data_IF_927919756356
#
_entry.id   IF_927919756356
#
_cell.length_a   1.000
_cell.length_b   1.000
_cell.length_c   1.000
_cell.angle_alpha   90.00
_cell.angle_beta   90.00
_cell.angle_gamma   90.00
#
_symmetry.space_group_name_H-M   'P 1'
#
loop_
_entity.id
_entity.type
_entity.pdbx_description
1 polymer ?
#
# COMPACT_ATOMS: atom_id res chain seq x y z
N UNK A 1 35.99 -47.68 37.29
CA UNK A 1 35.62 -46.48 37.40
C UNK A 1 35.63 -45.77 35.68
N UNK A 2 34.98 -45.85 35.07
CA UNK A 2 35.29 -44.75 33.41
C UNK A 2 34.21 -45.18 32.84
N UNK A 3 33.25 -43.77 32.74
CA UNK A 3 31.95 -43.62 32.16
C UNK A 3 32.23 -42.61 31.24
N UNK A 4 32.52 -42.77 29.90
CA UNK A 4 32.89 -41.51 29.44
C UNK A 4 31.62 -41.06 28.63
N UNK A 5 31.13 -39.41 29.37
CA UNK A 5 30.55 -38.73 28.74
C UNK A 5 31.06 -37.96 27.86
N UNK A 6 30.50 -38.44 26.13
CA UNK A 6 30.83 -37.36 25.24
C UNK A 6 29.88 -36.30 25.31
N UNK A 7 29.99 -35.38 25.25
CA UNK A 7 29.28 -34.06 25.06
C UNK A 7 28.55 -34.05 23.44
N UNK A 8 26.83 -33.97 23.69
CA UNK A 8 26.50 -33.68 22.46
C UNK A 8 26.34 -32.01 22.00
N UNK A 9 27.48 -31.25 21.50
CA UNK A 9 27.51 -29.99 21.12
C UNK A 9 27.65 -30.20 19.36
N UNK A 10 26.08 -30.40 18.84
CA UNK A 10 25.88 -29.80 17.34
C UNK A 10 26.34 -28.34 17.32
N UNK A 11 27.47 -28.26 16.19
CA UNK A 11 27.84 -26.86 15.73
C UNK A 11 26.96 -26.55 14.85
N UNK A 12 26.48 -25.22 15.94
CA UNK A 12 25.58 -24.21 15.32
C UNK A 12 25.97 -23.72 14.25
N UNK A 13 25.40 -23.64 13.24
CA UNK A 13 25.79 -23.28 11.65
C UNK A 13 25.19 -22.02 11.69
N UNK A 14 25.93 -20.91 11.30
CA UNK A 14 25.73 -19.70 10.80
C UNK A 14 24.67 -19.94 9.89
N UNK A 15 23.23 -19.30 9.86
CA UNK A 15 22.75 -19.24 9.27
C UNK A 15 22.50 -18.24 8.19
N UNK A 16 22.99 -18.02 6.82
CA UNK A 16 23.48 -17.07 6.41
C UNK A 16 21.80 -16.71 5.32
N UNK A 17 21.65 -15.69 6.26
CA UNK A 17 20.25 -14.97 5.78
C UNK A 17 20.59 -14.24 4.51
N UNK A 18 20.52 -14.53 3.48
CA UNK A 18 20.76 -13.29 2.12
C UNK A 18 19.23 -12.05 2.60
N UNK A 19 19.78 -11.11 2.58
CA UNK A 19 18.58 -9.78 2.27
C UNK A 19 19.11 -9.73 1.52
N UNK A 20 18.41 -9.66 0.40
CA UNK A 20 18.33 -9.28 -1.11
C UNK A 20 17.53 -7.49 -1.00
N UNK A 21 17.37 -6.93 -0.15
CA UNK A 21 17.15 -5.41 -0.28
C UNK A 21 17.24 -4.75 -1.61
N UNK A 22 16.88 -4.87 -2.65
CA UNK A 22 17.25 -4.17 -3.98
C UNK A 22 16.96 -3.05 -3.54
N UNK A 23 15.87 -2.47 -3.03
CA UNK A 23 15.39 -1.61 -2.70
C UNK A 23 15.94 0.06 -3.03
N UNK A 24 17.70 -0.09 -2.14
CA UNK A 24 18.20 1.35 -2.05
C UNK A 24 18.84 1.22 -3.68
N UNK A 25 19.23 0.52 -4.33
CA UNK A 25 19.77 0.29 -5.52
C UNK A 25 18.86 0.34 -6.75
N UNK A 26 17.59 0.77 -6.85
CA UNK A 26 16.62 0.81 -7.94
C UNK A 26 16.66 1.91 -8.46
N UNK A 27 16.39 2.28 -9.82
CA UNK A 27 16.67 3.03 -10.67
C UNK A 27 15.51 4.35 -10.29
N UNK A 28 15.92 5.22 -10.35
CA UNK A 28 14.71 6.50 -10.01
C UNK A 28 14.44 6.71 -11.00
N UNK A 29 13.14 6.35 -11.30
CA UNK A 29 12.47 6.92 -12.67
C UNK A 29 12.45 8.09 -13.29
N UNK A 30 12.99 8.64 -14.58
CA UNK A 30 12.79 10.15 -14.81
C UNK A 30 11.76 11.08 -14.64
N UNK A 31 11.44 11.78 -14.37
CA UNK A 31 10.17 12.88 -14.37
C UNK A 31 9.14 12.88 -16.06
N UNK A 32 8.42 12.28 -15.33
CA UNK A 32 7.31 11.88 -16.62
C UNK A 32 6.82 13.53 -17.64
N UNK A 33 7.55 13.87 -18.65
CA UNK A 33 6.71 15.04 -19.84
C UNK A 33 5.66 14.90 -19.78
N UNK A 34 5.39 13.77 -20.57
CA UNK A 34 3.75 13.66 -21.29
C UNK A 34 2.48 13.97 -20.00
N UNK A 35 2.63 14.80 -18.71
CA UNK A 35 1.90 14.85 -17.77
C UNK A 35 1.51 16.18 -16.76
N UNK A 36 2.64 17.16 -17.16
CA UNK A 36 3.20 17.48 -15.85
C UNK A 36 3.79 17.03 -14.41
N UNK A 37 4.12 16.54 -14.25
CA UNK A 37 5.04 15.52 -13.00
C UNK A 37 6.08 14.78 -13.22
N UNK A 38 6.82 16.75 -12.53
CA UNK A 38 8.25 16.85 -12.59
C UNK A 38 8.58 17.36 -10.99
N UNK A 39 7.80 17.74 -10.34
CA UNK A 39 8.23 18.03 -8.83
C UNK A 39 7.49 16.59 -8.20
N UNK A 40 8.20 16.43 -7.04
CA UNK A 40 7.65 16.03 -5.98
C UNK A 40 5.88 16.12 -5.17
N UNK A 41 5.93 17.69 -5.74
CA UNK A 41 4.89 18.30 -5.24
C UNK A 41 3.28 17.71 -6.10
N UNK A 42 3.85 18.18 -7.08
CA UNK A 42 2.63 17.59 -8.58
C UNK A 42 2.58 16.16 -8.69
N UNK A 43 3.38 15.44 -7.90
CA UNK A 43 3.11 13.89 -7.92
C UNK A 43 2.00 13.83 -6.86
N UNK A 44 2.32 13.83 -5.94
CA UNK A 44 1.29 13.86 -4.59
C UNK A 44 0.31 14.79 -4.99
N UNK A 45 0.43 15.85 -5.55
CA UNK A 45 -1.61 15.98 -6.47
C UNK A 45 -2.25 15.27 -7.15
N UNK A 46 -1.07 14.51 -7.95
CA UNK A 46 -1.97 13.84 -8.86
C UNK A 46 -2.03 12.37 -8.16
N UNK A 47 -1.88 11.57 -7.26
CA UNK A 47 -2.33 10.60 -5.91
C UNK A 47 -3.32 11.34 -5.64
N UNK A 48 -3.63 12.60 -5.16
CA UNK A 48 -4.49 13.14 -4.19
C UNK A 48 -5.78 12.97 -4.64
N UNK A 49 -6.77 12.46 -4.10
CA UNK A 49 -7.83 12.11 -4.57
C UNK A 49 -9.29 12.41 -2.93
N UNK A 50 -10.23 12.30 -2.97
CA UNK A 50 -10.99 12.58 -2.09
C UNK A 50 -11.30 12.50 -1.05
N UNK A 51 -11.01 10.89 -1.23
CA UNK A 51 -10.69 9.37 -0.41
C UNK A 51 -9.42 9.61 0.59
N UNK A 52 -8.60 10.16 -0.04
CA UNK A 52 -7.34 10.08 0.56
C UNK A 52 -6.72 11.39 0.10
N UNK A 53 -6.78 12.43 0.50
CA UNK A 53 -5.88 13.86 0.59
C UNK A 53 -4.05 13.77 1.32
N UNK A 54 -2.99 13.59 0.59
CA UNK A 54 -1.71 13.38 0.92
C UNK A 54 -1.20 15.47 0.48
N UNK A 55 -1.98 15.61 0.01
CA UNK A 55 -1.31 16.87 -0.98
C UNK A 55 -1.67 18.26 -0.11
N UNK A 56 -2.90 18.14 0.94
CA UNK A 56 -3.49 19.09 2.19
C UNK A 56 -2.64 18.66 3.61
N UNK A 57 -2.15 17.15 3.37
CA UNK A 57 -1.57 16.73 4.93
C UNK A 57 -0.07 16.88 4.79
N UNK A 58 -0.18 18.25 5.81
CA UNK A 58 1.11 18.64 5.91
C UNK A 58 2.62 18.03 6.59
N UNK A 59 2.21 16.65 7.53
CA UNK A 59 3.45 15.94 7.68
C UNK A 59 3.76 15.28 6.17
N UNK A 60 2.96 14.34 5.46
CA UNK A 60 3.30 14.24 4.36
C UNK A 60 3.83 14.67 3.14
N UNK A 61 3.29 15.98 2.59
CA UNK A 61 4.29 17.01 2.08
C UNK A 61 5.60 17.06 2.66
N UNK A 62 5.96 17.15 3.93
CA UNK A 62 7.61 17.63 4.88
C UNK A 62 8.09 16.49 4.65
N UNK A 63 7.41 15.46 4.53
CA UNK A 63 8.01 13.90 4.27
C UNK A 63 8.73 13.48 3.02
N UNK A 64 7.97 14.11 2.25
CA UNK A 64 8.42 14.04 0.83
C UNK A 64 9.77 15.14 0.51
N UNK A 65 9.39 16.53 0.75
CA UNK A 65 10.48 17.23 0.17
C UNK A 65 10.07 17.66 -1.14
N UNK A 66 11.23 18.19 -1.46
CA UNK A 66 11.32 19.01 -2.94
C UNK A 66 12.03 18.20 -3.90
N UNK A 67 12.83 17.18 -3.05
CA UNK A 67 13.91 16.39 -4.06
C UNK A 67 13.24 15.19 -4.82
N UNK A 68 13.53 14.88 -6.32
CA UNK A 68 12.93 13.89 -6.72
C UNK A 68 13.34 12.73 -6.66
N UNK A 69 14.77 12.50 -6.56
CA UNK A 69 15.70 11.39 -6.19
C UNK A 69 15.23 10.78 -4.83
N UNK A 70 15.25 12.64 -3.80
CA UNK A 70 14.64 11.71 -2.58
C UNK A 70 13.76 10.87 -2.61
N UNK A 71 12.76 11.19 -2.68
CA UNK A 71 11.04 10.81 -2.80
C UNK A 71 11.13 9.37 -3.44
N UNK A 72 11.72 9.00 -4.30
CA UNK A 72 11.94 7.73 -4.67
C UNK A 72 12.72 6.43 -3.59
N UNK A 73 13.38 7.31 -3.23
CA UNK A 73 14.53 6.75 -1.77
C UNK A 73 13.81 6.74 -0.59
N UNK A 74 13.01 7.28 -0.82
CA UNK A 74 11.98 6.70 0.71
C UNK A 74 11.67 5.48 1.13
N UNK A 75 11.91 5.22 2.41
CA UNK A 75 11.89 3.68 3.02
C UNK A 75 10.07 4.15 3.92
N UNK A 76 9.88 3.37 4.35
CA UNK A 76 8.49 3.28 5.23
C UNK A 76 9.30 3.36 6.57
N UNK A 77 9.94 3.38 7.04
CA UNK A 77 11.22 3.70 8.79
C UNK A 77 10.96 5.17 8.60
N UNK A 78 11.75 5.60 7.72
CA UNK A 78 12.03 7.41 7.54
C UNK A 78 10.81 8.14 7.80
N UNK A 79 9.28 7.53 6.46
CA UNK A 79 7.73 7.68 6.71
C UNK A 79 7.45 7.74 8.38
N UNK A 80 7.99 6.97 9.15
CA UNK A 80 7.31 6.45 9.96
C UNK A 80 7.87 7.09 11.39
N UNK A 81 9.32 7.19 10.84
CA UNK A 81 9.98 8.66 11.74
C UNK A 81 9.15 10.01 11.73
N UNK A 82 8.60 10.47 10.48
CA UNK A 82 7.92 11.67 10.21
C UNK A 82 6.78 12.10 10.60
N UNK A 83 6.51 10.69 11.31
CA UNK A 83 5.07 10.64 11.62
C UNK A 83 4.07 10.01 10.93
N UNK A 84 3.75 10.06 9.48
CA UNK A 84 3.13 9.40 8.35
C UNK A 84 2.06 8.69 8.84
N UNK A 85 0.98 8.93 8.65
CA UNK A 85 0.09 7.67 9.06
C UNK A 85 0.26 6.13 8.21
N UNK A 86 0.02 4.78 8.87
CA UNK A 86 0.29 3.91 8.25
C UNK A 86 -0.11 3.45 6.95
N UNK A 87 -1.41 4.09 7.19
CA UNK A 87 -2.15 3.60 5.55
C UNK A 87 -2.12 4.81 4.51
N UNK A 88 -1.29 5.64 4.54
CA UNK A 88 -0.77 6.96 3.60
C UNK A 88 0.67 6.36 3.35
N UNK A 89 1.58 5.93 4.33
CA UNK A 89 3.03 5.61 3.71
C UNK A 89 2.85 4.45 3.20
N UNK A 90 1.40 3.32 3.22
CA UNK A 90 1.41 2.21 2.05
C UNK A 90 0.97 2.48 0.93
N UNK A 91 0.72 3.58 0.87
CA UNK A 91 -0.30 3.99 -0.49
C UNK A 91 0.96 5.07 -1.39
N UNK A 92 1.70 6.08 -0.44
CA UNK A 92 2.48 6.61 -1.30
C UNK A 92 3.67 5.05 -1.87
N UNK A 93 4.22 4.86 -1.01
CA UNK A 93 5.67 3.82 -1.16
C UNK A 93 4.57 2.78 -2.87
N UNK A 94 3.56 2.34 -2.51
CA UNK A 94 2.89 1.62 -3.96
C UNK A 94 2.93 2.68 -5.00
N UNK A 95 2.53 4.04 -4.69
CA UNK A 95 1.86 4.89 -5.84
C UNK A 95 3.38 5.23 -6.82
N UNK A 96 4.57 5.28 -5.95
CA UNK A 96 5.81 4.98 -6.14
C UNK A 96 6.34 4.09 -7.04
N UNK A 97 6.00 2.95 -6.80
CA UNK A 97 6.39 1.91 -7.71
C UNK A 97 5.72 1.54 -8.56
N UNK A 98 4.14 2.04 -8.69
CA UNK A 98 3.24 1.81 -10.06
C UNK A 98 3.93 2.94 -10.96
N UNK A 99 4.42 4.07 -10.07
CA UNK A 99 5.18 4.60 -11.36
C UNK A 99 6.26 4.66 -12.14
N UNK A 100 7.25 3.82 -11.52
CA UNK A 100 8.70 3.37 -11.39
C UNK A 100 8.22 2.31 -12.65
N UNK A 101 6.70 1.54 -12.62
CA UNK A 101 6.54 0.47 -13.36
C UNK A 101 5.60 1.24 -14.97
N UNK A 102 5.63 2.20 -15.04
CA UNK A 102 5.02 3.40 -16.19
C UNK A 102 3.45 3.35 -16.37
N UNK A 103 3.22 3.57 -15.25
CA UNK A 103 1.96 3.36 -15.06
C UNK A 103 2.14 5.21 -14.52
N UNK A 104 0.57 5.75 -15.31
CA UNK A 104 -0.03 7.07 -14.87
C UNK A 104 -0.55 6.95 -13.43
N UNK A 105 0.10 8.03 -12.88
CA UNK A 105 -0.72 8.42 -11.15
C UNK A 105 -1.97 8.56 -11.32
N UNK A 106 -2.62 9.21 -12.67
CA UNK A 106 -4.43 9.52 -12.56
C UNK A 106 -4.90 8.28 -12.55
N UNK A 107 -4.60 7.25 -13.17
CA UNK A 107 -5.00 5.91 -13.48
C UNK A 107 -5.00 5.04 -12.68
N UNK A 108 -4.17 5.01 -12.07
CA UNK A 108 -4.01 4.12 -10.52
C UNK A 108 -4.53 4.37 -9.57
N UNK A 109 -4.61 6.09 -9.26
CA UNK A 109 -5.56 6.63 -7.98
C UNK A 109 -6.69 6.86 -8.33
N UNK A 110 -7.35 5.63 -7.69
CA UNK A 110 -9.07 5.69 -7.56
C UNK A 110 -9.78 6.29 -6.14
N UNK A 111 -10.88 6.28 -6.81
CA UNK A 111 -12.02 7.44 -5.66
C UNK A 111 -12.65 6.33 -4.66
N UNK A 112 -13.36 7.09 -4.12
CA UNK A 112 -14.52 5.99 -3.49
C UNK A 112 -15.04 4.85 -4.54
N UNK A 113 -15.22 3.55 -3.57
CA UNK A 113 -15.90 2.74 -4.40
C UNK A 113 -17.35 3.31 -4.14
N UNK A 114 -18.33 3.65 -5.14
CA UNK A 114 -19.39 4.11 -5.10
C UNK A 114 -20.12 2.82 -4.22
N UNK A 115 -20.99 3.43 -3.16
CA UNK A 115 -21.57 2.29 -1.98
C UNK A 115 -22.49 1.34 -2.92
N UNK A 116 -22.85 0.28 -2.28
CA UNK A 116 -23.44 -0.52 -3.23
C UNK A 116 -25.13 -0.06 -3.23
N UNK A 117 -25.79 0.03 -4.47
CA UNK A 117 -26.85 0.63 -4.68
C UNK A 117 -28.04 -0.75 -3.96
N UNK A 118 -27.50 -2.03 -3.80
CA UNK A 118 -28.53 -2.82 -2.95
C UNK A 118 -27.58 -3.24 -1.83
N UNK A 119 -28.09 -2.93 -0.59
CA UNK A 119 -27.88 -3.35 0.75
C UNK A 119 -27.88 -4.85 0.92
N UNK A 120 -27.32 -5.80 1.26
CA UNK A 120 -27.69 -7.40 1.63
C UNK A 120 -26.72 -8.07 1.26
N UNK A 121 -26.38 -9.02 2.13
CA UNK A 121 -25.62 -10.05 2.03
C UNK A 121 -26.17 -11.12 0.83
N UNK A 122 -25.05 -10.99 -0.27
CA UNK A 122 -25.16 -11.67 -1.39
C UNK A 122 -26.57 -11.67 -2.18
N UNK A 123 -26.50 -12.75 -3.40
CA UNK A 123 -27.31 -12.75 -4.24
C UNK A 123 -28.39 -13.72 -3.64
N UNK A 124 -28.57 -13.65 -2.49
CA UNK A 124 -29.97 -14.64 -1.63
C UNK A 124 -30.63 -13.40 -1.01
N UNK A 125 -30.41 -12.35 -0.54
CA UNK A 125 -31.35 -11.42 -0.27
C UNK A 125 -31.12 -9.88 -0.89
N UNK A 126 -32.39 -9.38 -1.91
CA UNK A 126 -32.15 -8.17 -2.50
C UNK A 126 -33.07 -7.32 -2.39
N UNK A 127 -33.02 -6.06 -2.09
CA UNK A 127 -34.11 -5.02 -1.65
C UNK A 127 -35.01 -5.63 -0.54
N UNK A 128 -34.54 -6.11 0.20
CA UNK A 128 -35.51 -6.82 1.53
C UNK A 128 -36.30 -7.97 1.08
N UNK A 129 -36.45 -8.38 -0.30
CA UNK A 129 -36.35 -9.99 -0.65
C UNK A 129 -35.37 -10.68 -0.78
N UNK A 130 -36.12 -12.14 -0.30
CA UNK A 130 -34.99 -13.51 -0.74
C UNK A 130 -35.27 -13.86 -2.05
N UNK A 131 -34.40 -13.77 -2.32
CA UNK A 131 -34.23 -14.78 -4.16
C UNK A 131 -33.75 -15.70 -4.10
N UNK A 132 -32.95 -16.39 -2.75
CA UNK A 132 -32.38 -17.74 -3.22
C UNK A 132 -32.64 -18.02 -1.62
N UNK A 133 -33.21 -19.55 -1.72
CA UNK A 133 -33.19 -20.75 -0.80
C UNK A 133 -34.53 -20.40 0.28
N UNK A 134 -34.41 -21.03 1.41
CA UNK A 134 -35.56 -20.89 2.05
C UNK A 134 -36.20 -19.40 2.69
N UNK A 135 -37.14 -18.94 2.92
CA UNK A 135 -37.78 -17.63 3.34
C UNK A 135 -37.85 -17.94 5.27
N UNK A 136 -37.08 -16.95 5.63
CA UNK A 136 -37.55 -17.16 7.30
C UNK A 136 -38.73 -16.44 7.54
N UNK A 137 -39.26 -17.13 8.87
CA UNK A 137 -40.39 -16.24 9.12
C UNK A 137 -40.82 -14.89 9.34
N UNK A 138 -41.90 -14.19 8.87
CA UNK A 138 -41.86 -12.49 8.54
C UNK A 138 -41.14 -12.28 6.90
N UNK A 139 -40.36 -13.23 6.24
CA UNK A 139 -39.83 -12.05 5.03
C UNK A 139 -41.01 -12.13 4.05
N UNK A 140 -40.84 -11.39 3.31
CA UNK A 140 -42.06 -10.57 1.56
C UNK A 140 -41.49 -11.93 0.38
N UNK A 141 -42.32 -12.62 -0.35
CA UNK A 141 -41.86 -13.31 -1.15
C UNK A 141 -41.73 -12.38 -2.05
N UNK A 142 -40.92 -13.01 -3.20
CA UNK A 142 -40.55 -11.92 -4.54
C UNK A 142 -41.79 -11.80 -5.70
#
# INVERSE_FOLDING_TARGET
MLWNKLPWTLPVQPVLVRFASSAASRAVPAPRVPGKIDSPKAFLQAISKPRRDLASNSTCVSAVGEDWDAMFRLTSEKLKGEGVAVKDRKYLLWSLEKFRHGKDPRDFAYDFKKPKKVRGWGPRVQKGIRVRGMLRPGEKKP
#
